data_IF_490597863180
#
_entry.id   IF_490597863180
#
_cell.length_a   1.000
_cell.length_b   1.000
_cell.length_c   1.000
_cell.angle_alpha   90.00
_cell.angle_beta   90.00
_cell.angle_gamma   90.00
#
_symmetry.space_group_name_H-M   'P 1'
#
loop_
_entity.id
_entity.type
_entity.pdbx_description
1 polymer ?
#
# COMPACT_ATOMS: atom_id res chain seq x y z
N UNK A 1 -6.34 11.91 22.31
CA UNK A 1 -7.06 10.95 22.26
C UNK A 1 -5.93 9.57 21.87
N UNK A 2 -6.15 8.58 22.92
CA UNK A 2 -5.33 7.17 23.37
C UNK A 2 -5.49 6.87 21.83
N UNK A 3 -3.67 6.09 21.24
CA UNK A 3 -3.99 5.91 20.32
C UNK A 3 -4.17 4.41 20.29
N UNK A 4 -5.19 4.32 19.75
CA UNK A 4 -5.71 2.92 19.62
C UNK A 4 -4.47 1.85 18.59
N UNK A 5 -3.31 1.85 19.04
CA UNK A 5 -2.05 1.11 18.48
C UNK A 5 -2.13 -0.60 18.75
N UNK A 6 -1.80 -1.66 18.47
CA UNK A 6 -1.98 -2.76 18.97
C UNK A 6 -0.56 -3.66 17.83
N UNK A 7 -0.34 -4.41 18.68
CA UNK A 7 0.41 -5.88 17.80
C UNK A 7 -0.40 -7.23 17.65
N UNK A 8 -0.19 -7.49 16.79
CA UNK A 8 -1.26 -9.08 16.29
C UNK A 8 -0.22 -9.94 15.65
N UNK A 9 -0.49 -11.33 15.76
CA UNK A 9 0.29 -11.95 15.55
C UNK A 9 -0.14 -12.76 14.49
N UNK A 10 0.68 -13.09 13.60
CA UNK A 10 0.62 -13.16 11.99
C UNK A 10 1.58 -14.36 11.78
N UNK A 11 1.97 -15.92 12.38
CA UNK A 11 2.66 -16.91 12.72
C UNK A 11 3.74 -16.22 13.64
N UNK A 12 4.58 -16.53 13.34
CA UNK A 12 5.61 -15.99 13.70
C UNK A 12 6.42 -14.47 14.00
N UNK A 13 5.20 -13.95 12.89
CA UNK A 13 5.67 -12.47 13.19
C UNK A 13 4.45 -11.51 14.02
N UNK A 14 5.05 -10.16 14.55
CA UNK A 14 4.15 -9.06 14.87
C UNK A 14 4.04 -8.44 14.56
N UNK A 15 2.88 -7.80 14.26
CA UNK A 15 2.29 -7.12 13.35
C UNK A 15 1.81 -5.30 13.49
N UNK A 16 2.50 -4.55 13.68
CA UNK A 16 1.77 -3.61 13.79
C UNK A 16 0.42 -2.89 13.20
N UNK A 17 -0.81 -2.73 14.03
CA UNK A 17 -2.01 -2.42 13.55
C UNK A 17 -2.68 -0.90 14.22
N UNK A 18 -2.82 0.19 13.76
CA UNK A 18 -3.52 1.10 14.57
C UNK A 18 -5.10 1.33 13.97
N UNK A 19 -5.56 1.48 14.95
CA UNK A 19 -7.15 1.68 14.77
C UNK A 19 -7.90 3.04 15.26
N UNK A 20 -8.35 3.47 14.10
CA UNK A 20 -9.45 5.06 13.97
C UNK A 20 -10.54 4.46 14.24
N UNK A 21 -11.26 4.45 14.92
CA UNK A 21 -12.88 4.27 15.45
C UNK A 21 -13.49 5.33 14.65
N UNK A 22 -14.87 4.63 13.88
CA UNK A 22 -15.58 5.53 13.05
C UNK A 22 -16.54 6.56 13.96
N UNK A 23 -16.61 7.48 13.45
CA UNK A 23 -17.39 8.52 14.44
C UNK A 23 -19.18 8.35 14.43
N UNK A 24 -19.44 7.11 13.32
CA UNK A 24 -20.57 6.85 13.89
C UNK A 24 -20.60 4.75 12.90
N UNK A 25 -21.35 4.15 13.27
CA UNK A 25 -21.22 3.07 12.93
C UNK A 25 -22.00 2.54 11.77
N UNK A 26 -20.89 2.56 10.40
CA UNK A 26 -21.91 1.81 9.47
C UNK A 26 -21.89 0.17 8.62
N UNK A 27 -21.26 -0.39 9.95
CA UNK A 27 -21.17 -1.84 9.67
C UNK A 27 -19.66 -2.52 8.77
N UNK A 28 -19.26 -0.64 8.02
CA UNK A 28 -18.21 -1.26 7.10
C UNK A 28 -16.47 -1.07 8.12
N UNK A 29 -15.38 -1.63 7.79
CA UNK A 29 -13.76 -1.43 8.35
C UNK A 29 -13.01 -1.70 7.15
N UNK A 30 -12.06 -0.83 6.76
CA UNK A 30 -11.37 -0.36 6.17
C UNK A 30 -9.89 -0.36 6.42
N UNK A 31 -9.21 -1.69 5.78
CA UNK A 31 -7.76 -2.08 6.05
C UNK A 31 -6.68 -1.21 4.95
N UNK A 32 -6.38 -0.22 5.51
CA UNK A 32 -5.13 0.76 4.93
C UNK A 32 -3.52 -0.04 4.95
N UNK A 33 -2.96 -0.49 3.87
CA UNK A 33 -1.37 -1.20 3.84
C UNK A 33 -0.44 0.18 3.62
N UNK A 34 1.03 -0.41 3.88
CA UNK A 34 2.07 0.39 4.00
C UNK A 34 2.18 0.23 2.19
N UNK A 35 3.26 1.27 1.92
CA UNK A 35 3.23 1.02 0.25
C UNK A 35 4.54 0.17 0.26
N UNK A 36 4.98 -0.17 -1.18
CA UNK A 36 6.25 -1.09 -0.98
C UNK A 36 7.74 -0.48 -0.24
N UNK A 37 8.06 1.06 -0.31
CA UNK A 37 9.27 1.32 0.11
C UNK A 37 8.93 2.24 1.36
N UNK A 38 7.85 1.96 2.09
CA UNK A 38 7.55 3.39 3.09
C UNK A 38 6.46 2.72 4.50
N UNK A 39 6.73 2.83 5.44
CA UNK A 39 5.35 2.54 6.54
C UNK A 39 3.97 3.13 5.96
N UNK A 40 3.09 2.56 7.05
CA UNK A 40 1.90 3.03 6.59
C UNK A 40 1.42 4.25 7.13
N UNK A 41 2.01 4.48 8.20
CA UNK A 41 1.84 5.78 9.12
C UNK A 41 2.71 7.42 8.15
N UNK A 42 3.54 6.87 7.26
CA UNK A 42 4.12 7.74 6.69
C UNK A 42 3.15 7.88 5.07
N UNK A 43 2.69 7.16 4.67
CA UNK A 43 1.74 7.33 3.65
C UNK A 43 0.18 7.63 3.67
N UNK A 44 -0.36 6.53 4.29
CA UNK A 44 -1.75 6.55 4.47
C UNK A 44 -2.46 7.36 6.25
N UNK A 45 -1.41 7.35 6.93
CA UNK A 45 -1.56 7.81 8.07
C UNK A 45 -1.11 9.48 8.64
N UNK A 46 -0.55 10.04 7.84
CA UNK A 46 -0.50 11.85 7.71
C UNK A 46 -1.07 12.42 7.39
N UNK A 47 -1.70 13.28 8.04
CA UNK A 47 -2.73 14.41 7.58
C UNK A 47 -2.45 15.49 6.30
N UNK A 48 -0.94 16.08 6.64
CA UNK A 48 -0.41 16.98 5.77
C UNK A 48 -1.40 18.09 5.62
N UNK A 49 -1.59 18.91 6.79
CA UNK A 49 -2.32 20.03 7.14
C UNK A 49 -3.93 19.71 6.58
N UNK A 50 -4.42 18.65 6.79
CA UNK A 50 -5.77 18.64 7.00
C UNK A 50 -6.39 17.36 7.11
N UNK A 51 -6.33 16.39 6.37
CA UNK A 51 -7.07 14.77 7.22
C UNK A 51 -5.68 13.44 6.67
N UNK A 52 -5.48 12.92 8.15
CA UNK A 52 -4.87 11.34 6.99
C UNK A 52 -6.29 10.69 6.22
N UNK A 53 -5.67 9.99 5.24
CA UNK A 53 -6.92 8.98 4.59
C UNK A 53 -7.35 8.32 5.72
N UNK A 54 -6.79 8.02 7.13
CA UNK A 54 -7.78 6.89 8.37
C UNK A 54 -8.78 7.88 8.66
N UNK A 55 -8.49 8.95 9.27
CA UNK A 55 -9.48 9.92 9.25
C UNK A 55 -10.49 10.58 8.73
N UNK A 56 -10.13 10.74 7.72
CA UNK A 56 -11.31 10.95 6.57
C UNK A 56 -12.51 9.99 6.34
N UNK A 57 -12.01 8.08 6.66
CA UNK A 57 -12.76 7.28 6.45
C UNK A 57 -13.20 7.06 7.77
N UNK A 58 -12.61 7.45 8.88
CA UNK A 58 -13.27 7.43 10.71
C UNK A 58 -14.69 8.30 10.45
N UNK A 59 -14.29 9.77 10.00
CA UNK A 59 -15.29 10.68 9.57
C UNK A 59 -16.55 10.33 8.76
N UNK A 60 -16.37 9.70 7.79
CA UNK A 60 -17.49 9.36 6.60
C UNK A 60 -17.94 7.78 7.32
N UNK A 61 -17.63 7.43 8.88
CA UNK A 61 -18.09 6.00 9.44
C UNK A 61 -17.70 4.48 9.31
N UNK A 62 -16.55 5.17 8.69
CA UNK A 62 -15.67 3.20 8.71
C UNK A 62 -14.83 3.56 9.24
N UNK A 63 -14.48 2.63 10.01
CA UNK A 63 -13.49 1.90 11.19
C UNK A 63 -12.16 2.00 10.43
N UNK A 64 -11.13 2.78 10.44
CA UNK A 64 -9.75 2.54 9.58
C UNK A 64 -8.91 1.91 10.18
N UNK A 65 -7.86 1.20 10.08
CA UNK A 65 -7.29 0.35 10.35
C UNK A 65 -5.82 0.55 9.31
N UNK A 66 -4.67 1.15 9.84
CA UNK A 66 -3.28 1.46 9.60
C UNK A 66 -2.90 0.15 9.65
N UNK A 67 -2.09 -0.80 8.91
CA UNK A 67 -1.27 -1.90 9.21
C UNK A 67 0.08 -2.16 8.12
N UNK A 68 1.15 -2.18 9.14
CA UNK A 68 2.63 -2.38 8.43
C UNK A 68 2.50 -4.15 8.07
N UNK A 69 2.47 -4.34 7.32
CA UNK A 69 2.97 -5.86 6.90
C UNK A 69 4.40 -6.18 7.48
N UNK A 70 4.85 -7.38 7.75
CA UNK A 70 5.98 -7.82 8.68
C UNK A 70 6.76 -7.61 7.31
N UNK A 71 8.32 -6.46 7.82
CA UNK A 71 8.85 -6.22 6.93
C UNK A 71 9.22 -4.46 7.35
N UNK A 72 8.03 -4.10 7.22
CA UNK A 72 7.53 -2.46 7.19
C UNK A 72 7.55 -1.76 8.57
N UNK A 73 7.35 -0.65 8.86
CA UNK A 73 7.68 0.06 10.02
C UNK A 73 8.13 -0.59 11.37
N UNK A 74 6.81 -0.37 12.21
CA UNK A 74 6.66 -1.18 13.16
C UNK A 74 6.43 -2.85 13.74
N UNK A 75 6.18 -3.12 12.43
CA UNK A 75 6.39 -4.69 12.36
C UNK A 75 7.48 -5.55 12.46
N UNK A 76 7.32 -6.75 12.48
CA UNK A 76 8.48 -7.75 13.34
C UNK A 76 9.01 -7.54 11.72
N UNK A 77 10.70 -7.53 11.69
CA UNK A 77 11.73 -7.16 10.14
C UNK A 77 11.40 -8.60 9.33
N UNK A 78 11.53 -9.06 8.34
CA UNK A 78 12.47 -10.03 7.94
C UNK A 78 13.46 -10.47 7.58
N UNK A 79 13.67 -11.62 7.69
CA UNK A 79 15.62 -12.45 7.63
C UNK A 79 16.02 -11.97 7.00
N UNK A 80 15.99 -10.80 5.30
CA UNK A 80 16.59 -10.63 4.51
C UNK A 80 17.34 -8.74 5.20
N UNK A 81 16.27 -8.06 6.13
CA UNK A 81 17.22 -7.37 6.99
C UNK A 81 17.94 -7.17 8.06
N UNK A 82 17.76 -8.47 8.66
CA UNK A 82 18.80 -8.81 9.49
C UNK A 82 20.29 -9.44 9.21
N UNK A 83 20.44 -9.69 7.98
CA UNK A 83 21.37 -10.40 7.53
C UNK A 83 22.34 -9.60 6.61
N UNK A 84 23.53 -9.25 6.54
CA UNK A 84 24.12 -8.81 5.06
C UNK A 84 24.74 -9.58 3.61
N UNK A 85 24.44 -10.60 3.37
CA UNK A 85 24.97 -11.67 2.79
C UNK A 85 23.38 -12.26 2.62
N UNK A 86 22.99 -12.17 0.96
CA UNK A 86 22.00 -13.47 0.47
C UNK A 86 21.87 -14.56 1.07
N UNK A 87 23.17 -15.11 1.12
CA UNK A 87 23.94 -16.35 1.09
C UNK A 87 23.02 -17.04 2.38
N UNK A 88 23.16 -16.16 3.52
CA UNK A 88 22.84 -16.05 4.90
C UNK A 88 21.13 -16.23 5.12
N UNK A 89 20.45 -15.68 4.08
CA UNK A 89 19.13 -16.47 4.13
C UNK A 89 18.36 -17.17 4.18
N UNK A 90 17.77 -17.73 5.18
CA UNK A 90 17.23 -19.00 5.41
C UNK A 90 15.55 -19.23 4.85
N UNK A 91 15.29 -18.64 5.40
CA UNK A 91 13.95 -18.35 5.29
C UNK A 91 13.28 -17.08 4.28
N UNK A 92 13.55 -16.40 3.33
CA UNK A 92 13.03 -15.48 2.35
C UNK A 92 11.56 -15.47 2.43
N UNK A 93 11.12 -14.17 2.31
CA UNK A 93 10.35 -13.68 2.25
C UNK A 93 8.99 -14.36 1.64
N UNK A 94 8.17 -14.80 1.37
CA UNK A 94 6.92 -15.11 0.36
C UNK A 94 5.92 -14.18 0.28
N UNK A 95 4.95 -14.46 -0.86
CA UNK A 95 3.86 -13.87 -1.23
C UNK A 95 2.75 -14.68 -0.16
N UNK A 96 3.21 -15.86 0.02
CA UNK A 96 1.85 -16.43 1.29
C UNK A 96 2.29 -15.78 2.47
N UNK A 97 3.08 -14.94 2.70
CA UNK A 97 3.58 -14.63 4.23
C UNK A 97 2.77 -13.33 4.15
N UNK A 98 2.88 -12.59 3.04
CA UNK A 98 2.23 -11.43 2.92
C UNK A 98 0.31 -11.77 2.89
N UNK A 99 -0.02 -12.97 2.35
CA UNK A 99 -1.12 -13.09 2.50
C UNK A 99 -1.64 -13.78 4.03
N UNK A 100 -0.98 -14.65 4.57
CA UNK A 100 -0.70 -14.64 6.39
C UNK A 100 -1.16 -13.18 6.92
N UNK A 101 -0.37 -12.44 6.95
CA UNK A 101 -0.46 -11.14 7.64
C UNK A 101 -1.71 -10.38 7.39
N UNK A 102 -2.72 -10.67 5.49
CA UNK A 102 -3.32 -9.45 5.37
C UNK A 102 -4.61 -10.45 6.50
N UNK A 103 -4.57 -11.68 6.34
CA UNK A 103 -5.91 -12.75 7.21
C UNK A 103 -5.98 -12.77 8.69
N UNK A 104 -4.83 -12.16 8.91
CA UNK A 104 -4.47 -11.87 10.70
C UNK A 104 -5.14 -10.69 10.87
N UNK A 105 -4.60 -9.50 10.00
CA UNK A 105 -5.31 -8.51 10.24
C UNK A 105 -7.29 -8.94 9.87
N UNK A 106 -7.05 -9.18 9.20
CA UNK A 106 -8.80 -9.38 9.00
C UNK A 106 -9.50 -9.82 9.70
N UNK A 107 -8.92 -11.29 10.65
CA UNK A 107 -9.36 -11.82 11.74
C UNK A 107 -9.82 -11.17 13.04
N UNK A 108 -8.27 -9.97 13.45
CA UNK A 108 -8.15 -9.36 14.35
C UNK A 108 -9.45 -8.17 14.18
N UNK A 109 -9.71 -7.34 13.00
CA UNK A 109 -10.71 -6.52 12.45
C UNK A 109 -12.33 -7.80 13.25
N UNK A 110 -12.65 -8.39 12.51
CA UNK A 110 -13.66 -9.23 12.71
C UNK A 110 -14.01 -9.80 14.20
N UNK A 111 -13.22 -10.29 14.64
CA UNK A 111 -13.00 -10.46 16.33
C UNK A 111 -13.14 -8.80 17.41
N UNK A 112 -13.07 -7.74 16.65
CA UNK A 112 -12.77 -6.74 17.53
C UNK A 112 -14.52 -6.05 16.89
N UNK A 113 -14.42 -5.97 15.81
CA UNK A 113 -16.27 -5.28 15.46
C UNK A 113 -17.34 -5.86 15.33
N UNK A 114 -16.78 -7.42 14.98
CA UNK A 114 -18.26 -8.18 14.89
C UNK A 114 -17.71 -9.00 13.83
N UNK A 115 -18.32 -10.53 13.28
CA UNK A 115 -18.31 -11.05 12.00
C UNK A 115 -18.62 -10.71 11.09
N UNK A 116 -19.91 -9.72 11.26
CA UNK A 116 -20.72 -9.37 10.14
C UNK A 116 -20.05 -8.23 9.52
N UNK A 117 -18.94 -7.44 10.21
CA UNK A 117 -18.12 -6.59 9.96
C UNK A 117 -17.57 -6.55 8.43
N UNK A 118 -18.39 -5.54 7.31
CA UNK A 118 -17.91 -5.31 6.08
C UNK A 118 -16.33 -5.18 5.63
N UNK A 119 -15.50 -5.88 4.91
CA UNK A 119 -13.94 -5.73 4.95
C UNK A 119 -13.44 -5.21 3.77
N UNK A 120 -13.31 -3.73 3.43
CA UNK A 120 -12.44 -3.22 2.30
C UNK A 120 -11.24 -2.97 2.50
N UNK A 121 -10.25 -3.34 1.84
CA UNK A 121 -8.61 -3.47 1.65
C UNK A 121 -8.21 -2.28 0.72
N UNK A 122 -7.30 -1.41 1.10
CA UNK A 122 -6.78 -0.69 0.38
C UNK A 122 -4.99 -0.47 0.09
N UNK A 123 -5.36 -0.90 -1.11
CA UNK A 123 -3.17 -0.98 -1.15
C UNK A 123 -3.20 -0.02 -2.49
N UNK A 124 -1.98 0.47 -2.21
CA UNK A 124 -0.92 1.26 -3.08
C UNK A 124 0.12 0.10 -4.03
N UNK A 125 0.10 1.20 -5.73
CA UNK A 125 0.82 0.70 -6.05
C UNK A 125 1.29 -0.97 -6.12
N UNK A 126 2.28 -1.84 -6.14
CA UNK A 126 2.55 -3.60 -5.37
C UNK A 126 1.36 -3.52 -4.27
N UNK A 127 0.96 -3.31 -3.33
CA UNK A 127 -0.28 -3.55 -2.44
C UNK A 127 -1.65 -3.79 -3.19
N UNK A 128 -1.58 -2.61 -3.79
CA UNK A 128 -3.12 -2.74 -5.16
C UNK A 128 -2.88 -3.97 -5.59
N UNK A 129 -2.21 -4.89 -6.45
CA UNK A 129 -2.48 -5.87 -6.99
C UNK A 129 -2.30 -6.55 -6.06
N UNK A 130 -1.61 -6.58 -4.23
CA UNK A 130 -1.48 -7.82 -3.55
C UNK A 130 -3.00 -7.99 -3.24
N UNK A 131 -3.51 -6.89 -2.89
CA UNK A 131 -5.09 -7.11 -2.69
C UNK A 131 -6.03 -7.42 -3.68
N UNK A 132 -6.12 -7.58 -4.67
CA UNK A 132 -6.58 -7.61 -5.55
C UNK A 132 -6.46 -9.32 -5.54
N UNK A 133 -5.09 -9.87 -6.10
CA UNK A 133 -4.71 -11.70 -5.99
C UNK A 133 -5.18 -12.21 -4.57
N UNK A 134 -5.29 -11.21 -3.09
CA UNK A 134 -5.23 -12.04 -1.93
C UNK A 134 -7.22 -12.33 -2.15
N UNK A 135 -7.54 -11.31 -2.71
CA UNK A 135 -9.35 -11.15 -2.72
C UNK A 135 -9.84 -12.14 -3.76
N UNK A 136 -9.27 -12.22 -4.45
CA UNK A 136 -9.38 -13.86 -5.68
C UNK A 136 -9.18 -15.50 -4.83
N UNK A 137 -7.65 -15.15 -4.22
CA UNK A 137 -7.56 -16.57 -3.18
C UNK A 137 -8.66 -16.91 -2.49
N UNK A 138 -9.31 -15.63 -1.59
CA UNK A 138 -10.06 -16.20 -0.71
C UNK A 138 -11.41 -15.00 -0.75
N UNK A 139 -12.48 -15.89 -1.99
CA UNK A 139 -13.54 -15.15 -2.39
C UNK A 139 -14.56 -15.62 -0.68
N UNK A 140 -15.13 -13.72 -0.69
CA UNK A 140 -16.40 -13.31 0.21
C UNK A 140 -15.44 -12.86 1.65
N UNK A 141 -14.10 -12.97 1.74
CA UNK A 141 -13.42 -12.18 2.88
C UNK A 141 -13.38 -10.86 2.80
N UNK A 142 -13.31 -10.35 1.56
CA UNK A 142 -13.06 -8.83 1.38
C UNK A 142 -14.21 -8.63 0.71
N UNK A 143 -15.27 -7.29 1.16
CA UNK A 143 -16.75 -6.70 0.35
C UNK A 143 -15.81 -5.85 -1.08
N UNK A 144 -14.63 -5.20 -0.78
CA UNK A 144 -14.50 -3.86 -1.58
C UNK A 144 -13.00 -4.01 -1.72
N UNK A 145 -12.36 -3.65 -2.89
CA UNK A 145 -11.01 -3.77 -3.04
C UNK A 145 -10.52 -2.14 -3.55
N UNK A 146 -9.88 -1.23 -3.42
CA UNK A 146 -9.28 0.06 -3.78
C UNK A 146 -8.08 -0.15 -3.90
N UNK A 147 -7.68 -0.42 -5.31
CA UNK A 147 -6.91 -0.01 -5.66
C UNK A 147 -5.82 0.36 -6.50
N UNK A 148 -5.12 1.64 -5.89
CA UNK A 148 -4.57 2.64 -5.90
C UNK A 148 -3.14 2.48 -6.84
N UNK A 149 -3.17 2.91 -7.94
CA UNK A 149 -2.14 3.33 -9.27
C UNK A 149 -1.16 1.40 -9.38
N UNK A 150 -2.01 0.57 -9.17
CA UNK A 150 -2.01 -0.64 -9.07
C UNK A 150 -0.36 -0.61 -10.62
N UNK A 151 0.55 -1.76 -9.50
CA UNK A 151 1.71 -2.35 -10.42
C UNK A 151 1.26 -3.79 -11.23
N UNK A 152 1.31 -3.71 -12.61
CA UNK A 152 0.65 -5.18 -13.28
C UNK A 152 2.22 -5.01 -14.56
N UNK A 153 1.60 -6.25 -15.14
CA UNK A 153 2.64 -6.81 -15.85
C UNK A 153 3.13 -5.80 -17.18
N UNK A 154 3.88 -5.32 -17.61
CA UNK A 154 4.27 -4.89 -18.93
C UNK A 154 4.19 -5.83 -19.67
N UNK A 155 3.48 -5.43 -21.21
CA UNK A 155 3.86 -5.89 -22.68
C UNK A 155 5.40 -5.43 -23.16
N UNK A 156 5.87 -6.60 -23.65
CA UNK A 156 7.31 -6.18 -24.78
C UNK A 156 7.07 -4.91 -25.50
N UNK A 157 6.08 -4.80 -25.95
CA UNK A 157 5.71 -3.32 -26.55
C UNK A 157 5.18 -2.01 -25.84
N UNK A 158 5.07 -2.07 -24.59
CA UNK A 158 4.78 -0.87 -23.87
C UNK A 158 6.13 -0.48 -24.12
N UNK A 159 5.86 0.95 -24.10
CA UNK A 159 7.22 2.44 -23.49
C UNK A 159 8.05 2.39 -22.41
N UNK A 160 8.96 1.97 -22.62
CA UNK A 160 9.59 2.19 -21.49
C UNK A 160 8.70 3.16 -20.55
N UNK A 161 8.91 2.76 -19.00
CA UNK A 161 8.58 3.35 -18.17
C UNK A 161 9.29 4.70 -17.79
N UNK A 162 9.10 5.75 -17.81
CA UNK A 162 9.87 7.37 -18.20
C UNK A 162 10.73 7.47 -16.42
N UNK A 163 10.36 6.50 -15.88
CA UNK A 163 11.49 6.35 -14.68
C UNK A 163 11.67 5.10 -14.51
N UNK A 164 13.31 4.53 -14.80
CA UNK A 164 13.96 3.34 -14.03
C UNK A 164 14.27 4.05 -12.76
N UNK A 165 13.58 3.71 -11.78
CA UNK A 165 14.14 3.45 -10.18
C UNK A 165 15.08 2.57 -9.95
N UNK A 166 16.13 3.31 -10.54
CA UNK A 166 17.17 2.16 -9.88
C UNK A 166 17.59 2.46 -8.50
N UNK A 167 17.15 2.55 -7.43
CA UNK A 167 18.05 1.77 -6.39
C UNK A 167 19.24 1.19 -6.94
N UNK A 168 20.38 1.37 -6.33
CA UNK A 168 21.58 0.54 -7.09
C UNK A 168 20.91 -0.65 -6.16
N UNK A 169 20.54 -1.78 -6.55
CA UNK A 169 20.33 -3.03 -6.16
C UNK A 169 21.56 -3.74 -6.15
N UNK A 170 22.53 -3.75 -5.25
CA UNK A 170 23.45 -4.70 -5.20
C UNK A 170 22.84 -6.23 -5.07
N UNK A 171 23.13 -7.07 -5.55
CA UNK A 171 22.89 -8.49 -5.40
C UNK A 171 23.06 -9.07 -4.73
N UNK A 172 24.24 -8.84 -3.93
CA UNK A 172 24.54 -9.51 -2.83
C UNK A 172 23.85 -9.27 -1.55
N UNK A 173 23.53 -8.07 -1.42
CA UNK A 173 22.48 -7.72 -0.48
C UNK A 173 21.06 -8.44 -0.22
N UNK A 174 20.68 -8.86 0.48
CA UNK A 174 19.20 -9.18 0.83
C UNK A 174 18.57 -7.93 0.65
N UNK A 175 18.66 -7.20 1.09
CA UNK A 175 17.73 -5.15 0.83
C UNK A 175 18.42 -4.62 0.49
N UNK A 176 17.23 -3.78 -0.04
CA UNK A 176 18.00 -2.60 -0.71
C UNK A 176 17.72 -1.53 -0.25
N UNK A 177 18.41 -0.30 0.56
CA UNK A 177 18.62 0.36 1.01
C UNK A 177 17.85 2.05 0.17
N UNK A 178 16.87 2.57 0.96
CA UNK A 178 16.11 3.37 0.45
C UNK A 178 16.05 4.72 1.59
N UNK A 179 16.45 6.05 1.00
CA UNK A 179 16.37 7.02 1.98
C UNK A 179 15.40 8.33 1.44
N UNK A 180 15.18 9.30 2.20
CA UNK A 180 14.26 10.29 2.10
C UNK A 180 14.51 11.41 0.77
N UNK A 181 15.83 11.43 0.73
CA UNK A 181 16.60 12.11 -0.52
C UNK A 181 16.37 11.53 -1.71
N UNK A 182 16.73 10.10 -1.73
CA UNK A 182 16.29 9.36 -3.23
C UNK A 182 14.60 9.10 -3.49
N UNK A 183 13.16 9.38 -2.34
CA UNK A 183 12.29 9.29 -2.61
C UNK A 183 11.94 11.26 -3.03
N UNK A 184 12.47 11.93 -2.48
CA UNK A 184 12.15 12.80 -3.35
C UNK A 184 12.68 13.61 -4.39
N UNK A 185 14.08 13.10 -4.47
CA UNK A 185 14.34 13.05 -6.24
C UNK A 185 13.26 12.26 -6.93
N UNK A 186 12.56 11.16 -6.64
CA UNK A 186 11.98 10.27 -7.47
C UNK A 186 10.78 11.38 -7.23
N UNK A 187 10.15 11.80 -6.45
CA UNK A 187 8.84 12.66 -6.30
C UNK A 187 8.78 13.68 -7.71
N UNK A 188 10.28 14.94 -7.25
CA UNK A 188 10.23 15.66 -8.46
C UNK A 188 10.63 15.03 -9.78
N UNK A 189 11.41 14.15 -9.89
CA UNK A 189 11.50 13.93 -11.33
C UNK A 189 9.79 13.35 -11.93
N UNK A 190 9.20 12.79 -10.60
CA UNK A 190 7.63 12.42 -11.57
C UNK A 190 6.45 13.61 -11.99
N UNK A 191 6.90 15.13 -11.26
CA UNK A 191 6.29 16.05 -11.37
C UNK A 191 6.32 16.65 -13.38
N UNK A 192 5.16 16.67 -13.66
CA UNK A 192 5.31 17.55 -15.29
C UNK A 192 5.95 18.43 -15.54
N UNK A 193 6.54 18.60 -16.29
CA UNK A 193 7.23 20.54 -16.39
C UNK A 193 6.34 22.00 -16.30
N UNK A 194 7.07 22.22 -14.88
CA UNK A 194 6.17 23.61 -14.78
C UNK A 194 4.76 23.27 -14.07
N UNK A 195 4.82 22.20 -13.53
CA UNK A 195 3.87 21.76 -12.12
C UNK A 195 4.36 20.93 -10.84
N UNK A 196 3.76 21.53 -9.88
CA UNK A 196 4.10 20.66 -8.55
C UNK A 196 2.39 20.70 -7.62
N UNK A 197 2.25 19.36 -7.37
CA UNK A 197 1.25 18.34 -6.74
C UNK A 197 1.56 18.66 -5.78
N UNK A 198 2.59 18.25 -5.26
CA UNK A 198 3.23 17.89 -4.08
C UNK A 198 1.94 18.93 -2.65
N UNK A 199 2.12 18.07 -1.74
CA UNK A 199 1.82 18.93 -0.53
C UNK A 199 2.82 19.30 0.05
N UNK A 200 2.87 20.90 0.52
CA UNK A 200 3.86 21.26 1.14
C UNK A 200 4.17 20.75 2.09
N UNK A 201 3.64 20.02 2.88
CA UNK A 201 4.51 19.86 4.51
C UNK A 201 4.87 18.14 4.06
N UNK A 202 4.73 17.50 3.57
CA UNK A 202 4.72 15.63 2.72
C UNK A 202 5.83 15.81 3.05
N UNK A 203 6.91 16.24 3.33
CA UNK A 203 8.24 15.63 3.31
C UNK A 203 8.45 15.59 4.93
N UNK A 204 8.06 16.48 5.57
CA UNK A 204 8.41 16.83 6.72
C UNK A 204 7.68 16.24 7.85
N UNK A 205 6.46 15.40 7.36
CA UNK A 205 5.73 14.81 7.95
C UNK A 205 5.90 13.36 7.72
N UNK A 206 6.14 12.96 6.16
CA UNK A 206 6.53 11.73 6.25
C UNK A 206 7.99 11.53 7.23
N UNK A 207 9.23 11.97 6.36
CA UNK A 207 9.92 11.71 7.87
C UNK A 207 9.66 11.96 9.40
N UNK A 208 8.95 12.16 9.91
CA UNK A 208 8.52 12.49 11.43
C UNK A 208 7.73 10.79 11.47
N UNK A 209 6.97 10.49 10.68
CA UNK A 209 6.57 9.15 10.56
C UNK A 209 7.52 8.36 10.51
N UNK A 210 8.45 8.56 9.90
CA UNK A 210 9.51 7.08 9.36
C UNK A 210 10.72 7.34 10.35
N UNK A 211 11.03 8.52 11.06
CA UNK A 211 11.69 8.36 12.33
C UNK A 211 11.12 7.55 13.41
N UNK A 212 10.17 7.59 13.61
CA UNK A 212 9.48 6.81 14.42
C UNK A 212 9.30 4.96 14.15
N UNK A 213 9.94 4.39 13.26
CA UNK A 213 9.83 3.32 12.19
C UNK A 213 11.25 3.12 12.44
N UNK A 214 11.66 2.24 13.95
CA UNK A 214 12.59 1.68 14.39
C UNK A 214 13.65 0.23 14.05
N UNK A 215 12.57 0.03 13.10
CA UNK A 215 12.99 -1.49 12.89
C UNK A 215 13.81 -1.69 12.08
N UNK A 216 13.35 -0.69 10.66
CA UNK A 216 14.28 -0.95 9.15
C UNK A 216 15.13 0.64 8.77
N UNK A 217 14.88 1.46 10.34
CA UNK A 217 15.29 2.77 9.94
C UNK A 217 17.28 2.63 10.68
N UNK A 218 18.02 2.64 9.75
CA UNK A 218 19.48 3.17 10.06
C UNK A 218 19.79 4.72 10.29
N UNK A 219 19.77 4.68 11.63
CA UNK A 219 19.57 6.28 12.40
C UNK A 219 21.31 6.59 11.76
N UNK A 220 22.16 5.95 11.61
CA UNK A 220 23.85 6.27 11.16
C UNK A 220 23.59 7.13 9.46
N UNK A 221 22.90 6.48 8.41
CA UNK A 221 22.57 6.51 7.24
C UNK A 221 21.69 7.57 6.78
N UNK A 222 20.37 7.46 7.88
CA UNK A 222 18.80 7.78 7.63
C UNK A 222 18.44 7.56 6.64
N UNK A 223 18.96 6.19 6.41
CA UNK A 223 18.28 5.15 5.56
C UNK A 223 17.26 4.03 6.11
N UNK A 224 16.07 2.95 4.87
CA UNK A 224 15.22 2.51 5.29
C UNK A 224 16.27 0.75 4.54
N UNK A 225 16.15 -0.32 5.76
CA UNK A 225 16.72 -1.58 4.24
C UNK A 225 14.98 -2.33 4.68
N UNK A 226 15.10 -1.86 3.21
CA UNK A 226 13.82 -3.39 2.71
C UNK A 226 13.85 -4.45 2.10
N UNK A 227 13.39 -5.31 2.99
CA UNK A 227 13.72 -6.78 2.58
C UNK A 227 13.04 -6.86 1.41
N UNK A 228 13.67 -7.58 0.43
CA UNK A 228 13.27 -7.97 -0.80
C UNK A 228 12.04 -8.57 -1.33
N UNK A 229 11.25 -7.76 -1.91
CA UNK A 229 10.05 -7.93 -1.76
C UNK A 229 9.16 -9.11 -2.60
N UNK A 230 8.44 -10.52 -2.45
CA UNK A 230 8.47 -11.31 -3.44
C UNK A 230 7.83 -11.03 -4.63
N UNK A 231 8.06 -11.20 -6.15
CA UNK A 231 7.99 -10.89 -6.84
C UNK A 231 6.95 -11.23 -7.55
N UNK A 232 5.61 -10.82 -6.96
CA UNK A 232 4.13 -10.55 -7.60
C UNK A 232 3.93 -10.59 -8.62
N UNK A 233 4.98 -10.75 -9.56
CA UNK A 233 4.68 -10.09 -11.64
C UNK A 233 4.75 -11.69 -11.94
N UNK A 234 5.58 -12.73 -11.07
CA UNK A 234 5.41 -13.95 -11.77
C UNK A 234 4.15 -14.70 -11.53
N UNK A 235 3.94 -14.57 -10.28
CA UNK A 235 2.32 -14.84 -9.93
C UNK A 235 0.95 -14.17 -10.63
N UNK A 236 0.85 -12.89 -11.06
CA UNK A 236 -0.09 -12.19 -11.96
C UNK A 236 -0.07 -13.11 -13.45
N UNK A 237 0.85 -13.79 -13.86
CA UNK A 237 1.02 -14.34 -15.05
C UNK A 237 -0.36 -15.17 -15.15
N UNK A 238 -0.56 -15.90 -14.25
CA UNK A 238 -0.95 -17.16 -14.31
C UNK A 238 -2.29 -16.87 -13.53
N UNK A 239 -2.55 -15.64 -13.05
CA UNK A 239 -3.81 -15.32 -12.05
C UNK A 239 -4.95 -15.52 -12.88
N UNK A 240 -6.51 -16.45 -12.71
CA UNK A 240 -7.60 -15.63 -13.52
C UNK A 240 -8.65 -15.37 -12.42
N UNK A 241 -8.71 -14.27 -12.52
CA UNK A 241 -9.99 -13.33 -11.70
C UNK A 241 -11.46 -13.64 -11.69
N UNK A 242 -11.50 -14.55 -12.44
CA UNK A 242 -12.84 -14.83 -12.46
C UNK A 242 -13.42 -15.82 -10.99
N UNK A 243 -12.81 -16.09 -9.85
CA UNK A 243 -13.39 -16.21 -8.53
C UNK A 243 -13.34 -14.97 -7.80
N UNK A 244 -12.75 -13.76 -8.50
CA UNK A 244 -13.20 -12.55 -7.35
C UNK A 244 -14.54 -11.91 -7.28
N UNK A 245 -15.15 -11.80 -6.32
CA UNK A 245 -16.63 -11.50 -5.49
C UNK A 245 -16.55 -10.57 -4.99
N UNK A 246 -15.52 -9.64 -5.06
CA UNK A 246 -15.08 -8.51 -4.09
C UNK A 246 -15.24 -7.41 -5.59
N UNK A 247 -15.93 -6.05 -4.91
CA UNK A 247 -16.16 -5.28 -5.84
C UNK A 247 -14.96 -4.55 -5.69
N UNK A 248 -14.02 -4.23 -6.92
CA UNK A 248 -13.00 -3.20 -7.01
C UNK A 248 -12.69 -1.77 -7.39
N UNK A 249 -12.57 -1.27 -7.08
CA UNK A 249 -12.06 0.49 -7.93
C UNK A 249 -10.36 0.33 -8.03
N UNK A 250 -10.59 0.34 -8.97
CA UNK A 250 -8.98 0.92 -9.68
C UNK A 250 -8.75 2.12 -9.89
N UNK A 251 -8.06 2.95 -9.37
CA UNK A 251 -7.66 4.50 -9.48
C UNK A 251 -6.11 4.16 -10.51
N UNK A 252 -6.45 4.99 -11.23
CA UNK A 252 -4.74 5.54 -11.80
C UNK A 252 -4.85 7.47 -11.87
N UNK A 253 -3.20 7.40 -11.39
CA UNK A 253 -3.09 8.93 -11.16
C UNK A 253 -2.67 9.32 -12.91
N UNK A 254 -3.10 10.64 -13.28
CA UNK A 254 -3.09 11.21 -14.71
C UNK A 254 -1.40 10.91 -15.14
N UNK A 255 -0.64 11.31 -14.40
CA UNK A 255 0.32 10.99 -14.54
C UNK A 255 1.75 10.16 -14.17
N UNK A 256 1.01 9.13 -14.10
CA UNK A 256 1.50 7.76 -13.67
C UNK A 256 2.65 7.31 -14.34
N UNK A 257 3.64 7.54 -14.07
CA UNK A 257 4.99 7.54 -15.32
C UNK A 257 5.28 5.94 -14.81
N UNK A 258 5.60 5.75 -13.96
CA UNK A 258 5.49 4.17 -12.78
C UNK A 258 4.90 2.97 -13.33
N UNK A 259 3.49 3.30 -13.12
CA UNK A 259 2.41 2.60 -13.65
C UNK A 259 1.46 3.04 -14.30
N UNK A 260 2.18 3.55 -15.54
CA UNK A 260 0.51 4.32 -16.76
C UNK A 260 -0.08 4.06 -16.94
N UNK A 261 -1.52 4.51 -16.98
CA UNK A 261 -3.03 4.27 -17.76
C UNK A 261 -2.76 3.29 -18.33
N UNK A 262 -2.07 2.69 -19.55
CA UNK A 262 -1.94 1.84 -20.57
C UNK A 262 -1.75 0.49 -19.27
N UNK A 263 -1.03 0.27 -18.55
CA UNK A 263 -0.78 -0.68 -17.72
C UNK A 263 -1.71 -1.18 -17.03
N UNK A 264 -2.09 0.04 -15.82
CA UNK A 264 -3.53 -0.46 -14.99
C UNK A 264 -4.85 -0.45 -15.84
N UNK A 265 -5.07 0.38 -17.15
CA UNK A 265 -5.96 -0.21 -17.81
C UNK A 265 -6.07 -2.01 -18.01
N UNK A 266 -5.12 -2.13 -18.68
CA UNK A 266 -4.75 -3.65 -19.03
C UNK A 266 -5.68 -4.78 -17.82
N UNK A 267 -5.07 -4.81 -16.43
CA UNK A 267 -5.30 -5.32 -15.02
C UNK A 267 -7.01 -4.98 -15.27
N UNK A 268 -7.56 -3.59 -15.12
CA UNK A 268 -8.80 -3.18 -15.45
C UNK A 268 -9.83 -4.23 -15.87
N UNK A 269 -9.45 -4.30 -17.47
CA UNK A 269 -9.89 -5.50 -18.80
C UNK A 269 -9.57 -6.85 -18.42
N UNK A 270 -9.00 -7.33 -17.51
CA UNK A 270 -9.43 -8.79 -16.76
C UNK A 270 -9.90 -8.73 -15.60
N UNK A 271 -10.42 -8.00 -15.02
CA UNK A 271 -11.36 -8.09 -13.91
C UNK A 271 -13.07 -8.23 -14.34
N UNK A 272 -14.10 -8.71 -13.67
CA UNK A 272 -15.21 -8.94 -13.53
C UNK A 272 -15.64 -7.47 -13.57
N UNK A 273 -16.48 -7.17 -14.96
CA UNK A 273 -16.97 -6.39 -15.79
C UNK A 273 -18.29 -5.40 -14.70
N UNK A 274 -18.84 -6.12 -14.12
CA UNK A 274 -20.56 -6.23 -13.12
C UNK A 274 -19.79 -5.82 -11.75
N UNK A 275 -18.57 -5.91 -11.28
CA UNK A 275 -18.00 -5.25 -9.88
C UNK A 275 -16.66 -4.61 -10.02
N UNK A 276 -16.35 -4.13 -11.01
CA UNK A 276 -14.87 -3.40 -11.49
C UNK A 276 -15.48 -2.17 -11.69
N UNK A 277 -14.73 -1.20 -11.52
CA UNK A 277 -14.53 0.53 -11.69
C UNK A 277 -13.49 0.58 -11.83
N UNK A 278 -12.99 1.80 -12.55
CA UNK A 278 -12.08 2.75 -13.18
C UNK A 278 -11.89 3.98 -13.11
N UNK A 279 -10.88 4.90 -12.30
CA UNK A 279 -11.38 6.29 -11.73
C UNK A 279 -9.53 6.57 -12.37
N UNK A 280 -9.71 7.90 -13.17
CA UNK A 280 -8.40 8.64 -13.31
C UNK A 280 -8.30 9.57 -12.85
N UNK A 281 -7.56 9.77 -11.30
CA UNK A 281 -6.89 10.70 -10.48
C UNK A 281 -6.40 11.97 -11.11
N UNK A 282 -6.95 13.14 -11.66
CA UNK A 282 -5.98 14.25 -12.32
C UNK A 282 -5.33 14.92 -11.28
N UNK A 283 -4.57 15.81 -12.19
CA UNK A 283 -3.46 16.03 -11.17
C UNK A 283 -2.50 15.09 -10.45
N UNK A 284 -2.30 13.90 -10.75
CA UNK A 284 -1.73 13.05 -9.50
C UNK A 284 -0.57 12.40 -10.59
N UNK A 285 0.45 12.23 -9.85
CA UNK A 285 1.23 11.28 -10.33
C UNK A 285 1.59 10.06 -9.26
N UNK A 286 2.38 9.10 -9.60
CA UNK A 286 2.44 7.62 -9.01
C UNK A 286 2.51 7.87 -7.24
N UNK A 287 3.00 8.91 -6.83
CA UNK A 287 2.56 9.39 -5.25
C UNK A 287 1.85 10.14 -5.14
N UNK A 288 0.34 9.95 -5.20
CA UNK A 288 -0.57 10.38 -5.28
C UNK A 288 -1.05 10.99 -3.32
N UNK A 289 -0.51 9.87 -3.03
CA UNK A 289 -1.22 10.06 -1.78
C UNK A 289 -0.71 11.10 -0.70
N UNK A 290 0.75 11.67 -1.49
CA UNK A 290 1.07 13.18 -0.86
C UNK A 290 1.23 14.02 -1.73
N UNK A 291 -0.20 14.12 -2.45
CA UNK A 291 -0.62 15.31 -3.69
C UNK A 291 -1.74 15.81 -2.86
N UNK A 292 -2.20 16.78 -3.67
CA UNK A 292 -2.96 17.88 -3.52
C UNK A 292 -4.64 17.01 -3.81
N UNK A 293 -4.37 16.36 -4.41
CA UNK A 293 -5.62 15.33 -5.47
C UNK A 293 -5.86 14.45 -3.82
N UNK A 294 -5.34 13.97 -3.28
CA UNK A 294 -5.41 12.70 -2.36
C UNK A 294 -6.50 12.50 -1.51
N UNK A 295 -7.56 14.11 -1.59
CA UNK A 295 -8.77 14.47 -0.48
C UNK A 295 -9.46 13.75 -1.51
N UNK A 296 -9.53 13.80 -3.36
CA UNK A 296 -10.69 13.47 -4.39
C UNK A 296 -10.30 11.74 -3.77
N UNK A 297 -9.29 11.19 -3.92
CA UNK A 297 -9.18 9.52 -3.59
C UNK A 297 -9.89 9.28 -2.17
N UNK A 298 -10.16 10.14 -1.45
CA UNK A 298 -10.39 9.79 -0.08
C UNK A 298 -12.15 9.80 0.07
N UNK A 299 -12.89 10.62 -1.09
CA UNK A 299 -13.99 10.97 -1.34
C UNK A 299 -14.20 10.13 -2.19
N UNK A 300 -13.72 8.85 -3.28
CA UNK A 300 -14.17 8.22 -4.25
C UNK A 300 -14.05 6.83 -3.40
N UNK A 301 -13.49 6.78 -2.31
CA UNK A 301 -13.22 5.35 -1.55
C UNK A 301 -14.65 5.24 -0.79
N UNK A 302 -14.42 6.61 -0.01
CA UNK A 302 -15.96 6.41 1.03
C UNK A 302 -17.26 6.42 0.38
N UNK A 303 -17.29 6.87 -1.01
CA UNK A 303 -18.43 6.57 -1.97
C UNK A 303 -18.60 5.22 -2.50
N UNK A 304 -17.71 4.53 -2.46
CA UNK A 304 -17.16 3.12 -3.19
C UNK A 304 -18.06 1.97 -1.60
N UNK A 305 -17.46 2.28 -0.89
CA UNK A 305 -17.34 1.52 0.34
C UNK A 305 -18.95 1.46 0.77
N UNK A 306 -19.41 2.74 0.84
CA UNK A 306 -20.32 3.34 1.74
C UNK A 306 -21.99 3.10 1.05
#
# INVERSE_FOLDING_TARGET
MQENINFIESGTASLYIRHIPAKFNTGNAILLFNSRSLCVESTMGIAMGSKSYGDYMADAGVDAFLIDLRGYGQSSPVEEQLVEDISLVKSPLTIEDYYQDITSAINYIKNKLGASTKISLVGFSYLGSLCITYSTLNPGLVDNIISINPKWIKAKDDPPSGYNFYVEVDEKLPYTMVGMDSIDKRFSAAQPAGKDFREPLWKEQAFEALARDHRSFDTATGNWKLGKIPNIIQHLKTFKFADLKSRVLITTSQYDIENPYFVTNRLYKLLPVSTSYFKVLPNATHLCVWEKSRELLYEWTAEFII
#
